data_IF_222837696579
#
_entry.id   IF_222837696579
#
_cell.length_a   1.000
_cell.length_b   1.000
_cell.length_c   1.000
_cell.angle_alpha   90.00
_cell.angle_beta   90.00
_cell.angle_gamma   90.00
#
_symmetry.space_group_name_H-M   'P 1'
#
loop_
_entity.id
_entity.type
_entity.pdbx_description
1 polymer ?
#
# COMPACT_ATOMS: atom_id res chain seq x y z
N UNK A 1 13.47 -40.03 -15.88
CA UNK A 1 13.98 -41.54 -16.30
C UNK A 1 13.43 -41.23 -18.46
N UNK A 2 13.89 -41.52 -19.18
CA UNK A 2 14.39 -41.97 -20.22
C UNK A 2 13.38 -41.60 -21.38
N UNK A 3 14.21 -41.41 -22.21
CA UNK A 3 14.38 -42.07 -23.45
C UNK A 3 13.52 -42.35 -24.31
N UNK A 4 13.55 -41.84 -25.71
CA UNK A 4 14.56 -42.04 -26.75
C UNK A 4 14.52 -41.90 -28.06
N UNK A 5 15.10 -41.53 -28.49
CA UNK A 5 16.02 -41.78 -29.71
C UNK A 5 15.59 -42.19 -30.98
N UNK A 6 15.72 -41.71 -32.09
CA UNK A 6 16.47 -41.91 -33.23
C UNK A 6 15.50 -42.18 -34.31
N UNK A 7 16.02 -41.83 -35.44
CA UNK A 7 16.64 -42.71 -36.52
C UNK A 7 16.08 -42.09 -37.61
N UNK A 8 17.41 -41.72 -38.29
CA UNK A 8 17.87 -42.40 -39.84
C UNK A 8 17.18 -42.12 -40.90
N UNK A 9 17.98 -40.79 -41.50
CA UNK A 9 19.01 -41.19 -43.06
C UNK A 9 18.47 -42.53 -43.49
N UNK A 10 18.35 -42.79 -45.14
CA UNK A 10 19.49 -42.28 -45.75
C UNK A 10 18.57 -41.84 -47.39
N UNK A 11 19.42 -42.08 -48.36
CA UNK A 11 19.62 -42.17 -49.61
C UNK A 11 18.99 -41.72 -50.59
N UNK A 12 19.85 -40.81 -51.52
CA UNK A 12 20.60 -41.16 -52.40
C UNK A 12 20.07 -41.87 -53.98
N UNK A 13 19.74 -41.66 -54.88
CA UNK A 13 20.27 -42.34 -56.21
C UNK A 13 19.60 -40.86 -57.17
N UNK A 14 21.22 -40.44 -57.57
CA UNK A 14 21.72 -40.76 -58.72
C UNK A 14 21.24 -40.77 -60.03
N UNK A 15 21.38 -40.64 -61.08
CA UNK A 15 22.14 -41.11 -62.38
C UNK A 15 21.03 -40.17 -63.65
N UNK A 16 21.90 -39.16 -64.45
CA UNK A 16 22.50 -39.88 -65.34
C UNK A 16 21.05 -39.63 -66.85
N UNK A 17 21.48 -39.21 -67.92
CA UNK A 17 22.05 -38.97 -69.39
C UNK A 17 21.27 -38.06 -69.91
N UNK A 18 21.79 -37.04 -70.60
CA UNK A 18 22.67 -37.09 -71.68
C UNK A 18 21.85 -37.34 -72.68
N UNK A 19 21.73 -36.69 -74.11
CA UNK A 19 21.62 -36.98 -74.91
C UNK A 19 21.93 -35.62 -75.91
N UNK A 20 22.84 -36.02 -76.57
CA UNK A 20 23.28 -35.10 -77.69
C UNK A 20 22.32 -35.26 -79.22
N UNK A 21 22.01 -34.26 -80.26
CA UNK A 21 22.20 -34.00 -81.69
C UNK A 21 21.35 -33.00 -82.31
N UNK A 22 22.01 -31.96 -82.73
CA UNK A 22 22.88 -31.83 -84.15
C UNK A 22 21.69 -31.45 -85.25
N UNK A 23 22.34 -30.48 -85.62
CA UNK A 23 22.45 -29.77 -86.94
C UNK A 23 20.69 -30.08 -87.72
N UNK A 24 20.30 -28.65 -87.91
CA UNK A 24 20.55 -28.47 -90.00
C UNK A 24 20.50 -26.83 -90.15
N UNK A 25 21.41 -26.44 -90.52
CA UNK A 25 21.62 -24.70 -91.76
C UNK A 25 20.53 -24.58 -92.64
N UNK A 26 19.74 -24.22 -92.36
CA UNK A 26 19.62 -23.07 -93.75
C UNK A 26 19.85 -21.76 -93.85
N UNK A 27 20.35 -21.19 -94.43
CA UNK A 27 20.78 -19.43 -94.56
C UNK A 27 19.51 -19.32 -95.58
N UNK A 28 18.71 -18.29 -95.34
CA UNK A 28 17.99 -17.44 -96.12
C UNK A 28 18.02 -15.74 -95.65
N UNK A 29 18.54 -15.11 -97.13
CA UNK A 29 19.21 -13.65 -96.86
C UNK A 29 17.74 -12.72 -96.32
N UNK A 30 17.89 -11.66 -95.65
CA UNK A 30 17.82 -10.13 -95.50
C UNK A 30 16.33 -9.94 -95.87
N UNK A 31 15.71 -8.39 -95.39
CA UNK A 31 16.40 -7.43 -95.13
C UNK A 31 16.02 -6.80 -94.02
N UNK A 32 17.53 -5.87 -93.27
CA UNK A 32 17.43 -5.17 -92.69
C UNK A 32 16.31 -4.13 -92.87
N UNK A 33 15.32 -4.28 -91.15
CA UNK A 33 14.33 -3.67 -90.62
C UNK A 33 15.38 -2.87 -89.56
N UNK A 34 15.52 -1.34 -89.47
CA UNK A 34 15.97 -1.41 -88.08
C UNK A 34 15.12 -0.86 -86.80
N UNK A 35 14.88 -1.71 -86.67
CA UNK A 35 13.81 -1.78 -85.44
C UNK A 35 14.52 -0.82 -84.05
N UNK A 36 13.82 0.62 -84.20
CA UNK A 36 14.43 1.16 -83.18
C UNK A 36 13.72 0.64 -81.80
N UNK A 37 14.81 -0.11 -81.20
CA UNK A 37 14.73 -0.16 -79.58
C UNK A 37 14.44 0.51 -79.13
N UNK A 38 13.14 0.58 -78.71
CA UNK A 38 12.25 1.24 -77.58
C UNK A 38 12.81 0.70 -76.57
N UNK A 39 13.55 1.52 -75.04
CA UNK A 39 13.63 1.23 -74.35
C UNK A 39 12.57 1.66 -73.27
N UNK A 40 11.63 0.50 -73.46
CA UNK A 40 11.07 0.31 -72.11
C UNK A 40 11.57 0.54 -70.80
N UNK A 41 11.10 1.73 -70.00
CA UNK A 41 11.25 1.99 -68.37
C UNK A 41 10.37 1.39 -67.98
N UNK A 42 10.62 0.87 -66.92
CA UNK A 42 9.41 0.39 -66.29
C UNK A 42 9.27 1.55 -64.84
N UNK A 43 7.88 2.26 -64.83
CA UNK A 43 7.66 3.57 -64.72
C UNK A 43 6.56 2.82 -63.10
N UNK A 44 7.10 3.14 -61.77
CA UNK A 44 5.58 2.84 -60.67
C UNK A 44 5.13 3.75 -60.38
N UNK A 45 3.63 3.81 -60.63
CA UNK A 45 2.89 5.04 -60.39
C UNK A 45 2.66 4.93 -58.56
N UNK A 46 3.34 5.82 -58.32
CA UNK A 46 3.30 6.49 -56.57
C UNK A 46 1.73 6.71 -56.26
N UNK A 47 1.25 6.14 -55.22
CA UNK A 47 0.28 5.82 -54.75
C UNK A 47 0.32 6.56 -53.34
N UNK A 48 -0.24 7.33 -52.65
CA UNK A 48 -0.33 7.92 -51.69
C UNK A 48 -1.24 6.93 -50.63
N UNK A 49 -0.47 6.41 -49.94
CA UNK A 49 -1.11 5.19 -48.83
C UNK A 49 -0.63 5.56 -47.62
N UNK A 50 -1.58 6.13 -46.64
CA UNK A 50 -1.35 6.19 -45.20
C UNK A 50 -0.52 5.00 -44.94
N UNK A 51 0.27 5.55 -43.96
CA UNK A 51 1.05 4.20 -43.81
C UNK A 51 1.01 4.09 -41.55
N UNK A 52 -0.04 3.33 -41.08
CA UNK A 52 0.33 3.08 -39.87
C UNK A 52 1.29 2.36 -39.46
N UNK A 53 1.83 3.10 -38.38
CA UNK A 53 3.04 2.51 -37.61
C UNK A 53 2.50 2.18 -36.38
N UNK A 54 2.38 0.94 -36.08
CA UNK A 54 2.01 0.66 -34.87
C UNK A 54 3.16 0.23 -33.94
N UNK A 55 2.75 1.46 -32.50
CA UNK A 55 4.16 0.83 -31.58
C UNK A 55 3.69 0.62 -30.44
N UNK A 56 4.51 -0.58 -30.17
CA UNK A 56 4.01 -1.28 -28.61
C UNK A 56 4.94 -1.20 -27.66
N UNK A 57 4.67 -0.04 -26.51
CA UNK A 57 5.28 0.43 -25.47
C UNK A 57 5.23 -1.01 -24.31
N UNK A 58 6.10 -1.38 -23.48
CA UNK A 58 5.91 -1.79 -22.47
C UNK A 58 5.35 -0.81 -21.41
N UNK A 59 3.97 -1.24 -20.85
CA UNK A 59 4.22 -0.37 -19.60
C UNK A 59 3.50 -0.95 -18.61
N UNK A 60 3.77 -0.38 -16.91
CA UNK A 60 3.48 -1.01 -16.17
C UNK A 60 2.47 -0.09 -15.51
N UNK A 61 1.80 -0.71 -14.78
CA UNK A 61 0.20 0.15 -13.65
C UNK A 61 0.73 0.04 -12.55
N UNK A 62 1.72 1.16 -12.16
CA UNK A 62 1.45 1.24 -10.10
C UNK A 62 0.55 1.70 -9.86
N UNK A 63 0.38 1.45 -8.65
CA UNK A 63 -0.74 2.02 -7.41
C UNK A 63 -0.47 3.55 -7.26
N UNK A 64 -1.48 4.31 -7.09
CA UNK A 64 -0.98 5.87 -6.71
C UNK A 64 -0.33 5.83 -5.23
N UNK A 65 -1.09 4.96 -4.57
CA UNK A 65 -0.49 4.88 -3.12
C UNK A 65 -0.36 3.33 -2.70
N UNK A 66 0.53 3.31 -2.16
CA UNK A 66 0.95 2.06 -1.21
C UNK A 66 1.67 2.21 -0.36
N UNK A 67 0.76 1.42 0.85
CA UNK A 67 1.56 1.45 2.26
C UNK A 67 1.47 0.19 3.07
N UNK A 68 2.41 -0.22 3.59
CA UNK A 68 2.15 -1.39 4.73
C UNK A 68 2.38 -1.13 5.88
N UNK A 69 1.13 -1.80 6.61
CA UNK A 69 0.34 -1.70 7.96
C UNK A 69 1.32 -2.10 8.90
N UNK A 70 1.72 -2.20 9.96
CA UNK A 70 2.18 -2.29 11.03
C UNK A 70 1.34 -2.36 12.37
N UNK A 71 1.32 -3.15 13.25
CA UNK A 71 1.19 -3.57 14.84
C UNK A 71 2.46 -2.35 15.35
N UNK A 72 2.18 -1.12 16.04
CA UNK A 72 2.75 -0.31 16.73
C UNK A 72 3.22 -0.84 18.09
N UNK A 73 2.47 -1.31 18.54
CA UNK A 73 2.12 -2.56 19.96
C UNK A 73 2.85 -4.04 19.66
N UNK A 74 3.22 -4.40 21.06
CA UNK A 74 3.77 -5.77 20.71
C UNK A 74 1.88 -6.43 21.68
N UNK A 75 1.68 -7.13 20.37
CA UNK A 75 0.06 -7.94 20.71
C UNK A 75 -0.10 -8.91 20.15
N UNK A 76 -1.24 -9.97 20.25
CA UNK A 76 -1.60 -10.56 19.11
C UNK A 76 -2.52 -10.39 18.48
N UNK A 77 -2.92 -11.33 17.15
CA UNK A 77 -3.56 -11.42 16.34
C UNK A 77 -5.17 -11.63 17.29
N UNK A 78 -6.02 -11.08 17.50
CA UNK A 78 -7.09 -11.78 17.65
C UNK A 78 -8.39 -11.82 16.44
N UNK A 79 -8.41 -11.05 15.42
CA UNK A 79 -9.42 -11.33 13.71
C UNK A 79 -9.19 -10.37 12.82
N UNK A 80 -8.84 -10.73 12.18
CA UNK A 80 -8.57 -10.64 10.68
C UNK A 80 -9.74 -10.44 10.27
N UNK A 81 -10.13 -8.84 9.85
CA UNK A 81 -11.58 -8.73 8.87
C UNK A 81 -11.46 -8.65 7.47
N UNK A 82 -10.19 -8.80 7.20
CA UNK A 82 -10.35 -8.38 5.80
C UNK A 82 -9.57 -9.63 4.71
N UNK A 83 -9.49 -9.98 3.82
CA UNK A 83 -8.35 -10.64 2.74
C UNK A 83 -8.25 -9.90 1.50
N UNK A 84 -7.15 -11.14 1.36
CA UNK A 84 -6.75 -10.37 0.14
C UNK A 84 -7.78 -10.25 -1.62
N UNK A 85 -7.41 -8.96 -2.25
CA UNK A 85 -8.61 -9.13 -2.93
C UNK A 85 -9.48 -7.60 -2.76
N UNK A 86 -9.78 -8.32 -0.91
CA UNK A 86 -10.68 -7.01 -0.39
C UNK A 86 -11.26 -5.60 -0.40
N UNK A 87 -11.46 -5.15 -1.11
CA UNK A 87 -11.96 -3.48 -1.03
C UNK A 87 -12.39 -2.81 0.80
N UNK A 88 -11.45 -2.06 0.93
CA UNK A 88 -11.67 -0.91 2.11
C UNK A 88 -11.96 0.21 1.99
N UNK A 89 -12.54 1.19 2.85
CA UNK A 89 -12.78 2.26 3.05
C UNK A 89 -11.88 3.20 4.02
N UNK A 90 -11.37 4.19 3.89
CA UNK A 90 -10.47 4.93 4.39
C UNK A 90 -11.09 4.84 6.13
N UNK A 91 -10.67 4.50 7.65
CA UNK A 91 -11.03 4.61 8.57
C UNK A 91 -11.58 2.84 8.97
N UNK A 92 -12.03 1.89 7.86
CA UNK A 92 -12.26 1.08 8.27
C UNK A 92 -10.97 0.39 9.09
N UNK A 93 -11.67 -0.86 9.82
CA UNK A 93 -10.21 -1.51 10.82
C UNK A 93 -10.43 -2.71 9.84
N UNK A 94 -9.28 -3.65 9.94
CA UNK A 94 -8.74 -4.23 9.18
C UNK A 94 -8.68 -5.45 10.53
N UNK A 95 -7.89 -4.97 11.46
CA UNK A 95 -7.31 -6.38 12.03
C UNK A 95 -7.39 -5.89 13.72
N UNK A 96 -8.31 -6.63 14.18
CA UNK A 96 -8.01 -6.18 15.92
C UNK A 96 -7.26 -7.34 16.56
N UNK A 97 -6.27 -5.98 17.36
CA UNK A 97 -5.30 -6.78 18.27
C UNK A 97 -5.43 -7.38 19.46
N UNK A 98 -5.10 -8.11 20.18
CA UNK A 98 -5.18 -8.32 21.72
C UNK A 98 -4.07 -7.86 22.43
N UNK A 99 -3.89 -7.26 23.80
CA UNK A 99 -2.64 -6.97 24.40
C UNK A 99 -3.49 -6.66 25.73
N UNK A 100 -3.26 -7.56 26.72
CA UNK A 100 -4.15 -7.67 27.95
C UNK A 100 -3.36 -6.70 29.18
N UNK A 101 -2.16 -6.67 28.88
CA UNK A 101 -1.51 -5.51 29.33
C UNK A 101 -2.04 -4.02 29.12
N UNK A 102 -2.09 -3.31 28.34
CA UNK A 102 -2.54 -2.02 27.53
C UNK A 102 -3.78 -1.96 27.84
N UNK A 103 -5.15 -3.13 28.30
CA UNK A 103 -6.20 -3.16 29.00
C UNK A 103 -5.95 -2.91 30.66
N UNK A 104 -5.11 -3.85 31.00
CA UNK A 104 -5.09 -3.37 32.37
C UNK A 104 -4.12 -2.00 32.88
N UNK A 105 -3.52 -1.75 31.78
CA UNK A 105 -3.17 0.03 32.28
C UNK A 105 -4.08 0.70 32.17
N UNK A 106 -4.76 0.63 31.00
CA UNK A 106 -5.70 1.55 31.17
C UNK A 106 -6.72 1.80 32.30
N UNK A 107 -7.41 0.15 32.89
CA UNK A 107 -7.88 0.12 34.08
C UNK A 107 -7.37 0.62 35.40
N UNK A 108 -5.72 0.30 35.63
CA UNK A 108 -4.75 1.30 36.74
C UNK A 108 -4.69 2.60 36.66
N UNK A 109 -4.77 3.12 35.88
CA UNK A 109 -4.84 4.53 35.64
C UNK A 109 -5.96 5.43 35.64
N UNK A 110 -7.08 4.52 35.46
CA UNK A 110 -8.52 4.86 35.44
C UNK A 110 -8.83 4.82 37.00
N UNK A 111 -8.78 4.02 37.72
CA UNK A 111 -8.43 3.87 39.38
C UNK A 111 -7.55 5.02 39.91
N UNK A 112 -6.73 5.57 39.42
CA UNK A 112 -5.71 6.82 39.92
C UNK A 112 -6.11 7.69 39.55
N UNK A 113 -6.62 8.05 38.69
CA UNK A 113 -7.58 9.25 38.30
C UNK A 113 -8.52 9.51 39.65
N UNK A 114 -9.57 8.21 39.61
CA UNK A 114 -10.39 8.67 40.65
C UNK A 114 -10.03 9.22 42.14
N UNK A 115 -8.72 8.39 42.73
CA UNK A 115 -8.08 9.00 43.84
C UNK A 115 -7.64 10.15 43.59
N UNK A 116 -7.28 11.20 42.55
CA UNK A 116 -6.91 12.49 42.38
C UNK A 116 -7.92 13.07 41.92
N UNK A 117 -8.68 12.69 41.77
CA UNK A 117 -10.31 13.66 41.70
C UNK A 117 -10.88 13.59 43.45
N UNK A 118 -10.79 12.40 43.81
CA UNK A 118 -11.25 12.93 45.42
C UNK A 118 -10.17 13.47 46.25
N UNK A 119 -8.87 13.82 46.28
CA UNK A 119 -8.04 14.36 46.73
C UNK A 119 -8.28 15.87 46.36
N UNK A 120 -8.58 16.50 44.93
CA UNK A 120 -8.82 17.53 44.23
C UNK A 120 -10.20 18.17 45.18
N UNK A 121 -11.20 17.37 45.26
CA UNK A 121 -12.58 17.28 46.00
C UNK A 121 -12.67 17.83 46.84
N UNK A 122 -11.35 17.06 48.10
CA UNK A 122 -10.91 17.22 49.41
C UNK A 122 -10.51 18.63 49.29
N UNK A 123 -9.60 19.03 48.50
CA UNK A 123 -8.71 20.14 49.15
C UNK A 123 -9.58 21.41 48.24
N UNK A 124 -11.30 21.08 47.61
CA UNK A 124 -11.90 22.37 47.44
C UNK A 124 -12.89 22.54 48.40
N UNK A 125 -12.73 21.55 48.89
CA UNK A 125 -14.13 21.71 49.81
C UNK A 125 -13.33 21.58 50.73
N UNK A 126 -11.82 21.99 51.38
CA UNK A 126 -11.21 22.54 52.49
C UNK A 126 -11.10 24.16 52.21
N UNK A 127 -10.57 24.08 51.18
CA UNK A 127 -10.46 26.27 50.64
C UNK A 127 -11.79 26.63 50.93
N UNK A 128 -12.85 25.91 50.43
CA UNK A 128 -14.26 26.64 50.37
C UNK A 128 -14.56 27.08 52.03
N UNK A 129 -14.80 25.84 52.87
CA UNK A 129 -14.64 26.04 54.12
C UNK A 129 -13.80 26.98 55.02
N UNK A 130 -12.68 27.12 55.01
CA UNK A 130 -11.96 28.24 55.02
C UNK A 130 -12.13 29.25 54.61
N UNK A 131 -12.53 29.37 53.61
CA UNK A 131 -12.72 30.78 53.28
C UNK A 131 -14.09 31.33 53.73
N UNK A 132 -14.71 30.52 53.82
CA UNK A 132 -16.25 30.85 54.75
C UNK A 132 -16.30 31.32 55.91
N UNK A 133 -14.61 30.35 56.58
CA UNK A 133 -15.07 31.00 58.37
C UNK A 133 -13.75 31.79 58.44
N UNK A 134 -13.37 32.70 57.15
CA UNK A 134 -12.42 33.81 57.24
C UNK A 134 -13.29 34.85 57.59
N UNK A 135 -14.72 35.10 56.85
CA UNK A 135 -15.65 36.23 56.98
C UNK A 135 -15.55 36.17 58.69
N UNK A 136 -15.87 35.41 59.03
CA UNK A 136 -16.12 35.55 60.64
C UNK A 136 -15.12 35.91 61.58
N UNK A 137 -14.01 36.01 60.88
CA UNK A 137 -12.93 35.75 61.74
C UNK A 137 -12.53 35.18 62.77
N UNK A 138 -12.40 33.56 62.35
CA UNK A 138 -12.32 32.57 62.92
C UNK A 138 -11.56 31.63 62.35
N UNK A 139 -10.76 32.15 61.33
CA UNK A 139 -9.67 31.42 60.40
C UNK A 139 -8.45 32.67 60.01
N UNK A 140 -7.10 32.30 59.84
CA UNK A 140 -6.16 33.12 59.33
C UNK A 140 -6.18 33.07 58.54
N UNK A 141 -5.36 34.32 57.29
CA UNK A 141 -5.70 34.47 56.52
C UNK A 141 -4.57 33.46 55.93
N UNK A 142 -3.14 33.63 56.55
CA UNK A 142 -2.06 32.07 56.07
C UNK A 142 -2.78 30.31 56.21
N UNK A 143 -4.04 30.40 56.88
CA UNK A 143 -4.66 29.46 56.15
C UNK A 143 -5.18 28.72 54.96
N UNK A 144 -5.43 29.62 54.91
CA UNK A 144 -6.41 29.81 53.54
C UNK A 144 -5.77 29.51 52.62
N UNK A 145 -4.48 30.18 52.78
CA UNK A 145 -4.08 30.41 51.53
C UNK A 145 -2.73 29.22 51.20
N UNK A 146 -2.87 28.73 52.44
CA UNK A 146 -1.79 27.02 52.49
C UNK A 146 -3.12 26.60 51.74
N UNK A 147 -4.35 26.35 52.26
CA UNK A 147 -5.33 25.62 51.24
C UNK A 147 -5.66 25.68 49.60
N UNK A 148 -5.64 27.09 49.42
CA UNK A 148 -5.88 27.56 48.24
C UNK A 148 -4.47 26.78 47.49
N UNK A 149 -3.11 27.15 48.00
CA UNK A 149 -1.73 26.45 47.19
C UNK A 149 -2.12 24.73 47.01
N UNK A 150 -2.67 24.23 48.24
CA UNK A 150 -2.66 23.02 48.14
C UNK A 150 -4.15 22.16 46.71
N UNK A 151 -5.32 23.50 47.01
CA UNK A 151 -5.96 23.21 45.78
C UNK A 151 -5.70 23.41 44.32
N UNK A 152 -4.56 24.16 43.98
CA UNK A 152 -3.84 24.18 43.18
C UNK A 152 -2.49 23.04 42.46
N UNK A 153 -2.52 22.63 43.88
CA UNK A 153 -1.52 21.55 43.94
C UNK A 153 -2.36 20.40 43.02
N UNK A 154 -3.23 19.97 43.98
CA UNK A 154 -4.40 18.61 43.27
C UNK A 154 -4.85 19.21 42.73
N UNK A 155 -5.39 20.12 41.93
CA UNK A 155 -5.68 20.74 40.44
C UNK A 155 -4.70 20.53 39.23
N UNK A 156 -3.72 20.85 39.50
CA UNK A 156 -2.58 20.50 38.53
C UNK A 156 -2.51 19.01 38.26
N UNK A 157 -2.10 18.15 39.88
CA UNK A 157 -1.90 16.76 39.65
C UNK A 157 -3.25 15.96 39.21
N UNK A 158 -4.74 16.31 39.26
CA UNK A 158 -5.72 15.85 38.59
C UNK A 158 -5.21 16.38 36.86
N UNK A 159 -4.77 17.26 36.48
CA UNK A 159 -4.81 17.61 35.01
C UNK A 159 -3.47 16.61 34.31
N UNK A 160 -2.37 16.27 35.12
CA UNK A 160 -1.72 15.49 34.86
C UNK A 160 -1.98 13.81 34.86
N UNK A 161 -2.76 13.39 35.65
CA UNK A 161 -3.58 12.14 35.99
C UNK A 161 -4.37 11.99 34.28
N UNK A 162 -4.76 12.94 33.90
CA UNK A 162 -5.97 12.89 32.43
C UNK A 162 -4.75 12.72 31.82
N UNK A 163 -3.68 13.48 31.32
CA UNK A 163 -2.46 13.72 30.43
C UNK A 163 -2.21 11.98 30.40
N UNK A 164 -2.02 11.15 31.44
CA UNK A 164 -1.70 9.87 31.21
C UNK A 164 -2.51 8.74 30.90
N UNK A 165 -3.89 9.24 31.50
CA UNK A 165 -4.98 8.57 30.66
C UNK A 165 -5.38 8.70 29.45
N UNK A 166 -5.20 9.57 28.73
CA UNK A 166 -5.44 10.14 27.37
C UNK A 166 -4.23 9.23 26.81
N UNK A 167 -2.90 9.18 27.28
CA UNK A 167 -1.85 8.50 26.60
C UNK A 167 -2.11 7.02 27.03
N UNK A 168 -2.81 6.58 28.18
CA UNK A 168 -2.51 5.10 27.62
C UNK A 168 -3.53 4.66 27.07
N UNK A 169 -4.72 5.69 26.66
CA UNK A 169 -5.84 5.32 25.75
C UNK A 169 -5.35 5.26 24.30
N UNK A 170 -4.64 6.16 23.81
CA UNK A 170 -4.00 6.55 22.97
C UNK A 170 -3.25 5.37 21.93
N UNK A 171 -2.25 4.41 22.77
CA UNK A 171 -1.82 3.17 23.60
C UNK A 171 -3.42 2.10 22.83
N UNK A 172 -4.05 2.06 24.03
CA UNK A 172 -5.10 1.07 23.41
C UNK A 172 -5.93 1.32 22.05
N UNK A 173 -6.07 2.47 21.14
CA UNK A 173 -6.22 2.34 19.95
C UNK A 173 -5.51 1.71 19.18
N UNK A 174 -3.87 1.75 19.20
CA UNK A 174 -3.40 0.48 18.53
C UNK A 174 -3.63 -0.23 18.45
N UNK A 175 -4.86 -0.82 18.84
CA UNK A 175 -4.96 -2.25 19.28
C UNK A 175 -5.94 -2.54 17.46
N UNK A 176 -6.28 -1.65 17.44
CA UNK A 176 -6.77 -1.36 15.84
C UNK A 176 -5.98 -0.98 14.46
N UNK A 177 -6.11 -1.67 14.21
CA UNK A 177 -5.70 -1.39 12.30
C UNK A 177 -6.15 -1.30 11.62
N UNK A 178 -6.49 0.20 11.13
CA UNK A 178 -7.12 0.67 10.50
C UNK A 178 -6.88 1.16 9.37
N UNK A 179 -7.26 1.32 8.08
CA UNK A 179 -6.95 1.91 6.45
C UNK A 179 -6.45 3.26 6.48
N UNK A 180 -5.06 3.54 6.27
CA UNK A 180 -5.42 5.23 5.95
C UNK A 180 -5.69 5.50 4.74
N UNK A 181 -5.91 5.17 3.94
CA UNK A 181 -6.85 5.74 2.84
C UNK A 181 -7.74 4.46 2.39
N UNK A 182 -8.87 4.52 1.25
CA UNK A 182 -9.55 3.56 0.42
C UNK A 182 -8.23 3.17 -0.54
N UNK A 183 -8.88 1.67 -0.98
CA UNK A 183 -8.11 0.92 -1.63
C UNK A 183 -8.66 -0.83 -1.50
N UNK A 184 -7.59 -1.47 -2.44
CA UNK A 184 -7.80 -3.11 -2.33
C UNK A 184 -6.44 -3.37 -1.55
N UNK A 185 -6.59 -4.66 -0.67
CA UNK A 185 -5.44 -5.21 0.16
C UNK A 185 -4.85 -5.95 -0.93
N UNK A 186 -3.92 -6.38 -1.25
CA UNK A 186 -2.78 -6.85 -2.24
C UNK A 186 -1.71 -7.84 -0.93
N UNK A 187 -2.17 -8.04 -0.45
CA UNK A 187 -0.79 -8.85 0.69
C UNK A 187 -1.26 -8.86 2.09
N UNK A 188 -1.18 -10.05 2.47
CA UNK A 188 -1.38 -10.31 3.99
C UNK A 188 -0.37 -11.53 4.60
N UNK A 189 0.41 -10.72 5.51
CA UNK A 189 1.73 -11.52 5.92
C UNK A 189 1.55 -11.98 7.43
N UNK A 190 0.46 -12.10 7.56
CA UNK A 190 0.07 -12.35 9.06
C UNK A 190 -0.81 -13.32 9.02
N UNK A 191 -1.14 -14.45 9.39
CA UNK A 191 -2.30 -15.40 9.78
C UNK A 191 -2.92 -15.12 11.32
N UNK A 192 -4.22 -15.55 11.07
CA UNK A 192 -4.94 -15.27 12.42
C UNK A 192 -4.77 -16.90 13.39
#
# INVERSE_FOLDING_TARGET
IKMFKKILLPILFLTLLASCSKDDKQTTTTPTSTEKKIDSVEVVIAKMESVQKELTLPAELLPYERVQLYAKVPSYVREIKVDIGSRVQKGQVLVTLDAPELTAKVAEVAANIRTVLARLQNSQDLHHRLQAGRSSGAVSVREVEQAFNQLRADSAAFIASQEIMAAARQQQKYLMITAPFSGVITKRNTDA
#
